data_IF_133915126302
#
_entry.id   IF_133915126302
#
_cell.length_a   1.000
_cell.length_b   1.000
_cell.length_c   1.000
_cell.angle_alpha   90.00
_cell.angle_beta   90.00
_cell.angle_gamma   90.00
#
_symmetry.space_group_name_H-M   'P 1'
#
loop_
_entity.id
_entity.type
_entity.pdbx_description
1 polymer ?
#
# COMPACT_ATOMS: atom_id res chain seq x y z
N UNK A 1 33.19 -11.09 -40.41
CA UNK A 1 33.34 -11.77 -38.43
C UNK A 1 32.46 -13.07 -38.76
N UNK A 2 32.92 -13.93 -38.11
CA UNK A 2 32.34 -15.08 -38.53
C UNK A 2 31.17 -15.35 -37.17
N UNK A 3 29.71 -16.01 -37.90
CA UNK A 3 28.41 -15.54 -37.18
C UNK A 3 28.66 -16.49 -35.59
N UNK A 4 30.21 -17.56 -35.81
CA UNK A 4 30.39 -18.01 -34.56
C UNK A 4 31.02 -17.24 -33.58
N UNK A 5 31.83 -16.28 -33.87
CA UNK A 5 32.23 -15.12 -32.97
C UNK A 5 30.70 -14.53 -32.37
N UNK A 6 29.89 -14.23 -33.28
CA UNK A 6 28.92 -13.06 -32.67
C UNK A 6 27.83 -13.87 -31.74
N UNK A 7 27.92 -15.49 -32.02
CA UNK A 7 26.95 -16.05 -31.52
C UNK A 7 27.32 -15.73 -29.70
N UNK A 8 28.51 -16.34 -29.67
CA UNK A 8 29.32 -16.58 -28.60
C UNK A 8 29.23 -14.67 -27.92
N UNK A 9 29.78 -13.82 -28.30
CA UNK A 9 29.31 -12.52 -27.73
C UNK A 9 28.10 -12.10 -27.25
N UNK A 10 27.22 -12.89 -28.02
CA UNK A 10 25.54 -12.75 -27.58
C UNK A 10 24.94 -13.63 -26.46
N UNK A 11 25.63 -14.36 -26.35
CA UNK A 11 25.58 -15.31 -25.21
C UNK A 11 26.18 -14.69 -23.95
N UNK A 12 27.39 -14.32 -23.61
CA UNK A 12 28.22 -13.57 -22.72
C UNK A 12 27.14 -12.40 -22.67
N UNK A 13 26.58 -11.31 -23.43
CA UNK A 13 25.76 -10.88 -23.01
C UNK A 13 24.50 -11.14 -22.60
N UNK A 14 23.96 -12.25 -23.17
CA UNK A 14 22.56 -12.57 -22.20
C UNK A 14 23.09 -12.77 -20.58
N UNK A 15 24.47 -13.27 -20.24
CA UNK A 15 24.81 -13.65 -19.24
C UNK A 15 24.83 -13.02 -18.34
N UNK A 16 25.70 -11.78 -18.88
CA UNK A 16 25.69 -10.62 -18.13
C UNK A 16 24.50 -9.96 -17.47
N UNK A 17 23.35 -10.34 -18.70
CA UNK A 17 21.94 -9.47 -18.48
C UNK A 17 21.66 -10.10 -17.54
N UNK A 18 21.28 -11.35 -17.08
CA UNK A 18 20.76 -12.37 -16.34
C UNK A 18 21.49 -11.80 -14.99
N UNK A 19 22.50 -11.57 -15.18
CA UNK A 19 23.20 -11.30 -13.90
C UNK A 19 22.38 -10.22 -13.08
N UNK A 20 22.60 -9.31 -14.00
CA UNK A 20 22.45 -7.60 -13.74
C UNK A 20 20.98 -7.70 -12.84
N UNK A 21 19.84 -8.95 -13.70
CA UNK A 21 18.52 -9.05 -13.62
C UNK A 21 18.76 -9.40 -11.78
N UNK A 22 19.51 -10.67 -11.83
CA UNK A 22 19.89 -11.11 -10.11
C UNK A 22 20.24 -10.44 -9.22
N UNK A 23 20.68 -9.63 -9.95
CA UNK A 23 21.57 -8.54 -8.50
C UNK A 23 20.49 -7.57 -8.09
N UNK A 24 19.44 -6.96 -9.12
CA UNK A 24 18.21 -6.38 -8.91
C UNK A 24 17.06 -6.21 -8.03
N UNK A 25 17.12 -7.79 -8.19
CA UNK A 25 16.25 -9.11 -7.85
C UNK A 25 16.52 -9.00 -6.27
N UNK A 26 17.43 -9.54 -6.10
CA UNK A 26 17.94 -9.32 -4.83
C UNK A 26 18.19 -8.26 -3.80
N UNK A 27 18.86 -7.03 -4.68
CA UNK A 27 18.32 -5.41 -4.22
C UNK A 27 17.19 -4.91 -3.90
N UNK A 28 15.87 -5.35 -4.59
CA UNK A 28 15.21 -5.22 -4.30
C UNK A 28 14.22 -6.16 -3.42
N UNK A 29 14.66 -7.29 -3.36
CA UNK A 29 14.48 -8.36 -1.71
C UNK A 29 15.27 -7.58 -0.58
N UNK A 30 15.96 -7.20 -0.74
CA UNK A 30 16.34 -6.48 0.32
C UNK A 30 16.30 -5.13 1.07
N UNK A 31 15.51 -4.11 -0.06
CA UNK A 31 14.90 -3.00 0.19
C UNK A 31 13.37 -3.74 0.58
N UNK A 32 13.05 -4.16 0.11
CA UNK A 32 11.42 -5.05 0.69
C UNK A 32 11.82 -6.00 1.73
N UNK A 33 12.76 -6.27 1.82
CA UNK A 33 13.20 -6.45 3.58
C UNK A 33 13.41 -6.12 4.48
N UNK A 34 13.80 -4.48 4.50
CA UNK A 34 14.33 -3.54 5.15
C UNK A 34 13.15 -2.90 5.36
N UNK A 35 11.69 -3.00 3.86
CA UNK A 35 10.59 -2.30 4.18
C UNK A 35 9.54 -2.61 4.40
N UNK A 36 9.10 -4.23 5.20
CA UNK A 36 8.50 -4.77 5.42
C UNK A 36 8.21 -6.43 5.86
N UNK A 37 9.23 -7.21 6.40
CA UNK A 37 9.08 -7.98 7.37
C UNK A 37 9.02 -8.07 8.83
N UNK A 38 7.88 -7.00 8.98
CA UNK A 38 7.58 -7.24 10.02
C UNK A 38 6.86 -8.08 10.61
N UNK A 39 7.30 -9.10 11.79
CA UNK A 39 6.57 -10.16 11.94
C UNK A 39 4.73 -9.61 12.12
N UNK A 40 4.08 -10.63 11.32
CA UNK A 40 2.54 -10.32 11.38
C UNK A 40 2.41 -10.34 13.40
N UNK A 41 2.43 -8.92 13.93
CA UNK A 41 2.17 -8.87 14.95
C UNK A 41 0.60 -8.33 14.82
N UNK A 42 -0.36 -9.21 15.62
CA UNK A 42 -1.61 -8.92 15.59
C UNK A 42 -2.32 -7.74 15.29
N UNK A 43 -2.71 -7.34 14.19
CA UNK A 43 -3.11 -6.12 14.11
C UNK A 43 -3.63 -5.27 14.95
N UNK A 44 -3.36 -4.59 15.46
CA UNK A 44 -3.66 -3.94 16.35
C UNK A 44 -4.61 -2.69 16.45
N UNK A 45 -6.11 -3.56 16.81
CA UNK A 45 -7.33 -3.07 16.41
C UNK A 45 -7.07 -1.26 16.31
N UNK A 46 -8.06 -0.70 16.24
CA UNK A 46 -8.63 0.72 16.38
C UNK A 46 -8.83 1.47 17.84
N UNK A 47 -8.00 2.38 18.06
CA UNK A 47 -8.83 2.67 19.45
C UNK A 47 -9.99 3.31 19.19
N UNK A 48 -10.60 3.48 20.43
CA UNK A 48 -12.80 3.41 20.35
C UNK A 48 -12.37 5.21 20.55
N UNK A 49 -13.48 5.13 19.63
CA UNK A 49 -13.65 6.89 19.01
C UNK A 49 -12.56 7.60 18.29
N UNK A 50 -11.83 6.79 17.75
CA UNK A 50 -10.44 7.41 16.87
C UNK A 50 -10.98 7.55 15.03
N UNK A 51 -10.50 8.54 14.40
CA UNK A 51 -11.04 8.49 13.25
C UNK A 51 -10.95 7.21 12.58
N UNK A 52 -9.87 6.55 12.38
CA UNK A 52 -10.18 5.23 11.62
C UNK A 52 -11.09 4.23 12.46
N UNK A 53 -11.20 4.29 13.00
CA UNK A 53 -12.68 3.51 14.02
C UNK A 53 -14.09 3.99 13.24
N UNK A 54 -14.00 5.26 13.57
CA UNK A 54 -15.36 6.40 12.42
C UNK A 54 -15.58 5.88 11.30
N UNK A 55 -14.31 6.25 10.33
CA UNK A 55 -14.18 5.34 8.98
C UNK A 55 -14.41 4.08 8.82
N UNK A 56 -14.06 3.40 9.64
CA UNK A 56 -14.29 1.82 9.12
C UNK A 56 -15.47 1.49 9.24
N UNK A 57 -16.21 2.01 10.14
CA UNK A 57 -17.74 1.85 10.93
C UNK A 57 -18.66 2.71 9.01
N UNK A 58 -17.77 3.61 9.07
CA UNK A 58 -19.33 4.37 8.10
C UNK A 58 -18.63 3.70 7.21
N UNK A 59 -17.68 3.18 6.25
CA UNK A 59 -17.77 2.48 5.32
C UNK A 59 -18.24 1.02 5.21
N UNK A 60 -18.69 0.69 6.60
CA UNK A 60 -18.74 -0.66 6.43
C UNK A 60 -20.51 -1.01 6.48
N UNK A 61 -21.01 0.76 7.00
CA UNK A 61 -22.24 0.89 6.89
C UNK A 61 -23.39 1.57 5.85
N UNK A 62 -21.90 2.02 4.83
CA UNK A 62 -22.10 2.26 3.56
C UNK A 62 -22.61 0.96 2.30
N UNK A 63 -21.64 -0.08 2.90
CA UNK A 63 -21.33 -1.61 2.23
C UNK A 63 -20.91 -1.21 0.40
N UNK A 64 -19.98 0.48 0.78
CA UNK A 64 -19.22 0.30 -0.60
C UNK A 64 -18.08 1.77 -0.11
N UNK A 65 -17.28 1.52 -0.77
CA UNK A 65 -15.55 2.24 -1.22
C UNK A 65 -16.74 3.55 -1.38
N UNK A 66 -16.10 4.58 -0.25
CA UNK A 66 -16.47 6.03 0.32
C UNK A 66 -15.26 6.46 -0.02
N UNK A 67 -15.33 7.89 -0.99
CA UNK A 67 -14.46 9.03 -1.30
C UNK A 67 -13.93 9.64 0.03
N UNK A 68 -12.66 10.74 0.01
CA UNK A 68 -12.45 11.13 0.90
C UNK A 68 -13.32 12.15 1.80
N UNK A 69 -14.42 13.04 0.44
CA UNK A 69 -15.05 13.44 0.70
C UNK A 69 -16.75 13.27 1.99
N UNK A 70 -17.02 12.01 1.40
CA UNK A 70 -18.24 11.33 2.07
C UNK A 70 -17.64 10.92 3.21
N UNK A 71 -16.10 10.82 3.80
CA UNK A 71 -15.83 10.13 4.56
C UNK A 71 -15.89 11.39 5.37
N UNK A 72 -15.05 12.42 5.12
CA UNK A 72 -15.68 13.96 6.21
C UNK A 72 -17.09 14.57 5.89
N UNK A 73 -17.97 14.02 5.40
CA UNK A 73 -19.63 14.50 5.72
C UNK A 73 -19.69 13.48 6.64
N UNK A 74 -19.62 12.42 6.70
CA UNK A 74 -19.54 10.90 7.74
C UNK A 74 -19.26 11.54 8.54
N UNK A 75 -18.37 11.67 9.11
CA UNK A 75 -17.36 11.98 10.38
C UNK A 75 -17.80 12.97 10.96
N UNK A 76 -17.71 14.31 10.30
CA UNK A 76 -18.58 15.42 10.77
C UNK A 76 -19.50 15.50 11.25
N UNK A 77 -20.56 14.33 11.58
CA UNK A 77 -21.68 14.49 12.07
C UNK A 77 -21.96 13.80 13.60
N UNK A 78 -20.42 13.07 14.14
CA UNK A 78 -19.61 12.95 15.06
C UNK A 78 -18.77 14.09 15.66
N UNK A 79 -17.94 14.71 14.77
CA UNK A 79 -17.27 16.04 15.07
C UNK A 79 -16.90 16.76 14.06
N UNK A 80 -17.60 18.09 13.99
CA UNK A 80 -17.84 18.88 13.19
C UNK A 80 -16.36 19.32 12.77
N UNK A 81 -14.81 18.92 13.83
CA UNK A 81 -13.94 19.71 13.85
C UNK A 81 -12.85 19.06 12.33
N UNK A 82 -13.31 18.02 12.37
CA UNK A 82 -12.89 16.85 11.37
C UNK A 82 -12.48 17.33 10.15
N UNK A 83 -11.71 17.70 9.81
CA UNK A 83 -11.28 18.13 7.66
C UNK A 83 -10.81 17.00 6.60
N UNK A 84 -10.70 17.04 5.75
CA UNK A 84 -10.06 16.21 4.42
C UNK A 84 -8.73 15.65 5.10
N UNK A 85 -7.86 16.21 5.31
CA UNK A 85 -6.29 16.38 5.95
C UNK A 85 -6.11 15.45 6.87
N UNK A 86 -7.02 16.15 8.59
CA UNK A 86 -6.85 15.16 9.56
C UNK A 86 -6.96 13.74 9.19
N UNK A 87 -8.54 13.34 8.08
CA UNK A 87 -8.92 12.18 7.74
C UNK A 87 -7.82 11.49 7.00
N UNK A 88 -7.58 11.80 6.17
CA UNK A 88 -6.37 11.23 5.09
C UNK A 88 -5.14 11.14 6.08
N UNK A 89 -4.75 12.16 7.06
CA UNK A 89 -3.21 11.44 7.67
C UNK A 89 -3.66 10.40 8.41
N UNK A 90 -4.66 10.56 9.21
CA UNK A 90 -5.20 9.38 9.90
C UNK A 90 -5.04 8.10 9.16
N UNK A 91 -5.76 7.78 8.12
CA UNK A 91 -6.02 6.73 7.49
C UNK A 91 -4.68 6.09 6.73
N UNK A 92 -3.99 6.70 6.39
CA UNK A 92 -2.86 6.73 5.95
C UNK A 92 -1.71 5.54 6.07
N UNK A 93 -1.83 5.50 7.60
CA UNK A 93 -0.99 4.64 7.99
C UNK A 93 -1.80 2.82 7.91
N UNK A 94 -2.86 2.76 7.69
CA UNK A 94 -3.69 1.53 7.64
C UNK A 94 -4.03 1.18 6.81
N UNK A 95 -4.27 2.00 5.79
CA UNK A 95 -4.06 1.92 3.76
C UNK A 95 -2.64 1.25 3.99
N UNK A 96 -1.66 2.07 3.94
CA UNK A 96 -0.39 1.57 4.11
C UNK A 96 0.08 -0.01 4.79
N UNK A 97 -0.54 -0.39 5.70
CA UNK A 97 -0.74 -1.75 5.98
C UNK A 97 -1.30 -2.91 5.40
N UNK A 98 -2.23 -2.26 4.60
CA UNK A 98 -3.16 -2.92 3.57
C UNK A 98 -4.34 -4.01 4.49
N UNK A 99 -4.17 -3.77 6.17
CA UNK A 99 -5.19 -4.16 7.06
C UNK A 99 -6.65 -4.28 7.06
N UNK A 100 -6.62 -3.15 7.28
CA UNK A 100 -8.02 -2.51 7.43
C UNK A 100 -8.62 -1.97 6.23
N UNK A 101 -8.19 -0.98 5.68
CA UNK A 101 -8.52 -0.29 4.48
C UNK A 101 -7.68 -0.54 3.47
N UNK A 102 -8.66 -0.25 2.37
CA UNK A 102 -8.29 -0.27 0.78
C UNK A 102 -8.48 0.97 0.30
N UNK A 103 -7.33 1.20 -0.34
CA UNK A 103 -7.76 2.76 -1.68
C UNK A 103 -7.32 2.44 -2.75
N UNK A 104 -8.37 2.39 -3.38
CA UNK A 104 -8.88 2.06 -5.10
C UNK A 104 -9.85 2.89 -5.52
N UNK A 105 -9.18 3.90 -6.43
CA UNK A 105 -10.15 4.33 -7.59
C UNK A 105 -10.19 6.08 -7.09
N UNK A 106 -8.82 6.36 -6.04
CA UNK A 106 -9.96 7.28 -5.45
C UNK A 106 -10.56 7.72 -3.87
N UNK A 107 -10.57 5.77 -3.61
CA UNK A 107 -12.04 5.48 -2.39
C UNK A 107 -11.12 4.84 -1.67
N UNK A 108 -11.34 4.74 -0.32
CA UNK A 108 -11.54 3.81 0.76
C UNK A 108 -12.69 2.79 1.16
N UNK A 109 -12.24 1.68 1.23
CA UNK A 109 -13.16 0.84 0.98
C UNK A 109 -12.31 0.38 2.74
N UNK A 110 -13.25 -0.42 3.03
CA UNK A 110 -12.87 -1.72 4.16
C UNK A 110 -12.35 -3.20 3.69
N UNK A 111 -11.53 -3.88 4.55
CA UNK A 111 -11.12 -5.05 4.41
C UNK A 111 -12.00 -6.06 5.17
#
# INVERSE_FOLDING_TARGET
MDDAKLIEELQEKVREAQDILRRRRDALAALMGKGGAGKHGRARGFRANSIPALAHAAIKAAKQPLSLDDLVVHLKKTNASLDARKISIALSRYVRLGQHFVFVDGKYGVK
#
